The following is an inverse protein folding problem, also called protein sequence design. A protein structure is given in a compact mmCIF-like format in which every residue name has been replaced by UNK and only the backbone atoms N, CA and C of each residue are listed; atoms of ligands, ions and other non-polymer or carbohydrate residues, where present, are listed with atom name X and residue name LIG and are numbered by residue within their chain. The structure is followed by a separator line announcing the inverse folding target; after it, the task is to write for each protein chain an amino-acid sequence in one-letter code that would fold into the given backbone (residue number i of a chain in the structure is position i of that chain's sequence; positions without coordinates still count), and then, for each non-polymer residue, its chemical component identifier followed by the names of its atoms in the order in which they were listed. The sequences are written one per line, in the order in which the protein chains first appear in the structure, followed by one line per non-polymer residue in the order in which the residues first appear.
data_IF_958657918071
#
_entry.id   IF_958657918071
#
_cell.length_a   1.000
_cell.length_b   1.000
_cell.length_c   1.000
_cell.angle_alpha   90.00
_cell.angle_beta   90.00
_cell.angle_gamma   90.00
#
_symmetry.space_group_name_H-M   'P 1'
#
loop_
_entity.id
_entity.type
_entity.pdbx_description
1 polymer ?
#
# COMPACT_ATOMS: atom_id res chain seq x y z
N UNK A 1 0.08 17.97 1.35
CA UNK A 1 1.43 17.86 1.69
C UNK A 1 2.06 17.07 0.81
N UNK A 2 3.54 16.86 0.66
CA UNK A 2 4.42 16.31 -0.21
C UNK A 2 4.94 15.26 0.79
N UNK A 3 4.60 13.84 0.28
CA UNK A 3 5.20 12.71 1.50
C UNK A 3 6.63 12.54 0.88
N UNK A 4 7.58 12.30 2.07
CA UNK A 4 9.05 12.39 1.79
C UNK A 4 9.28 11.22 2.45
N UNK A 5 10.32 10.41 1.90
CA UNK A 5 11.01 9.24 2.72
C UNK A 5 11.55 9.03 3.94
N UNK A 6 10.26 8.21 4.60
CA UNK A 6 10.61 7.91 6.23
C UNK A 6 10.63 6.55 6.78
N UNK A 7 11.11 6.71 8.22
CA UNK A 7 11.44 4.86 8.65
C UNK A 7 9.88 4.75 9.13
N UNK A 8 8.67 5.36 8.93
CA UNK A 8 7.51 4.83 9.52
C UNK A 8 7.07 4.29 8.56
N UNK A 9 7.11 4.57 6.84
CA UNK A 9 6.69 3.85 5.81
C UNK A 9 7.08 3.00 5.21
N UNK A 10 6.44 1.89 4.81
CA UNK A 10 7.07 0.98 3.52
C UNK A 10 6.28 1.31 2.26
N UNK A 11 7.09 1.14 1.31
CA UNK A 11 6.18 1.04 -0.20
C UNK A 11 6.90 -0.58 -0.75
N UNK A 12 6.02 -1.23 -0.77
CA UNK A 12 6.77 -2.65 -1.45
C UNK A 12 5.55 -2.77 -3.00
N UNK A 13 6.88 -2.93 -4.06
CA UNK A 13 6.71 -3.00 -5.26
C UNK A 13 5.76 -4.68 -5.49
N UNK A 14 4.92 -4.74 -6.58
CA UNK A 14 4.25 -5.77 -7.01
C UNK A 14 4.39 -5.74 -8.34
N UNK A 15 4.20 -7.23 -9.07
CA UNK A 15 3.85 -7.36 -10.76
C UNK A 15 3.63 -8.75 -10.78
N UNK A 16 2.38 -9.14 -11.16
CA UNK A 16 2.24 -10.12 -10.90
C UNK A 16 1.08 -10.20 -12.40
N UNK A 17 0.79 -11.53 -13.14
CA UNK A 17 0.00 -11.47 -14.30
C UNK A 17 -1.42 -11.47 -13.59
N UNK A 18 -2.70 -11.25 -14.65
CA UNK A 18 -4.29 -11.10 -14.51
C UNK A 18 -4.48 -12.71 -14.71
N UNK A 19 -5.20 -12.89 -13.40
CA UNK A 19 -6.10 -13.87 -12.92
C UNK A 19 -7.20 -14.30 -14.41
N UNK A 20 -7.83 -15.10 -14.32
CA UNK A 20 -9.65 -15.61 -14.65
C UNK A 20 -10.04 -14.87 -14.68
N UNK A 21 -10.35 -13.70 -13.92
CA UNK A 21 -11.48 -12.98 -13.81
C UNK A 21 -11.15 -11.71 -15.03
N UNK A 22 -12.02 -10.29 -14.28
CA UNK A 22 -11.58 -8.88 -14.90
C UNK A 22 -9.98 -8.50 -14.41
N UNK A 23 -9.46 -8.45 -15.61
CA UNK A 23 -7.93 -7.90 -14.72
C UNK A 23 -8.15 -6.23 -13.62
N UNK A 24 -7.26 -6.09 -13.35
CA UNK A 24 -7.75 -4.64 -12.33
C UNK A 24 -5.89 -4.34 -11.94
N UNK A 25 -5.48 -3.03 -12.60
CA UNK A 25 -4.46 -3.05 -12.21
C UNK A 25 -4.23 -2.48 -10.90
N UNK A 26 -5.02 -2.10 -9.82
CA UNK A 26 -4.33 -2.03 -8.52
C UNK A 26 -3.90 -3.64 -8.07
N UNK A 27 -4.45 -4.43 -8.07
CA UNK A 27 -4.26 -6.09 -7.63
C UNK A 27 -3.23 -6.67 -9.23
N UNK A 28 -3.20 -6.67 -10.07
CA UNK A 28 -2.67 -7.22 -11.26
C UNK A 28 -1.30 -6.08 -12.04
N UNK A 29 -0.23 -6.60 -12.50
CA UNK A 29 0.55 -5.81 -13.58
C UNK A 29 1.10 -5.41 -12.46
N UNK A 30 1.75 -3.61 -12.50
CA UNK A 30 2.76 -3.17 -11.94
C UNK A 30 2.04 -2.42 -10.81
N UNK A 31 1.94 -2.41 -9.44
CA UNK A 31 1.37 -1.74 -8.62
C UNK A 31 2.56 -1.72 -7.27
N UNK A 32 1.79 -0.66 -6.54
CA UNK A 32 2.51 -0.66 -5.07
C UNK A 32 1.93 -1.04 -3.94
N UNK A 33 1.98 -1.74 -2.89
CA UNK A 33 1.37 -1.58 -1.23
C UNK A 33 2.08 -0.55 -0.44
N UNK A 34 1.13 0.12 0.05
CA UNK A 34 1.93 0.99 1.24
C UNK A 34 1.46 0.51 2.63
N UNK A 35 1.99 0.18 3.68
CA UNK A 35 2.61 0.55 5.13
C UNK A 35 2.92 1.14 5.95
N UNK A 36 2.25 1.33 6.97
CA UNK A 36 2.40 2.59 7.98
C UNK A 36 2.99 2.16 9.39
N UNK A 37 3.73 2.31 9.85
CA UNK A 37 3.75 1.92 11.61
C UNK A 37 3.82 3.49 12.65
N UNK A 38 3.47 3.35 13.85
CA UNK A 38 3.59 4.04 14.47
C UNK A 38 4.73 4.68 14.86
N UNK A 39 5.10 6.02 15.07
CA UNK A 39 6.84 6.51 15.28
C UNK A 39 7.12 5.73 16.81
N UNK A 40 8.63 5.82 17.24
CA UNK A 40 8.80 4.98 18.24
C UNK A 40 8.86 3.25 18.06
N UNK A 41 8.31 2.93 17.60
CA UNK A 41 8.21 1.39 17.26
C UNK A 41 8.95 0.68 16.19
N UNK A 42 9.56 -0.44 16.26
CA UNK A 42 10.01 -1.00 15.25
C UNK A 42 9.02 -1.65 14.16
N UNK A 43 9.28 -2.57 13.45
CA UNK A 43 8.50 -3.28 12.33
C UNK A 43 7.84 -4.41 13.13
N UNK A 44 8.99 -4.69 13.51
CA UNK A 44 8.55 -6.05 14.50
C UNK A 44 7.58 -5.90 15.21
N UNK A 45 7.95 -5.12 16.24
CA UNK A 45 7.05 -4.46 17.28
C UNK A 45 5.39 -4.01 16.36
N UNK A 46 5.18 -3.50 15.67
CA UNK A 46 4.03 -2.99 15.09
C UNK A 46 3.61 -4.11 14.82
N UNK A 47 4.14 -4.98 13.98
CA UNK A 47 3.38 -6.42 13.56
C UNK A 47 3.06 -7.23 14.22
N UNK A 48 3.72 -7.55 15.75
CA UNK A 48 2.92 -8.45 16.80
C UNK A 48 2.09 -7.78 17.32
N UNK A 49 2.05 -6.49 17.48
CA UNK A 49 0.85 -5.54 18.18
C UNK A 49 -0.39 -5.61 17.23
N UNK A 50 -0.13 -5.79 15.58
CA UNK A 50 -1.42 -5.06 14.50
C UNK A 50 -1.46 -4.09 14.77
N UNK A 51 -0.35 -3.12 14.70
CA UNK A 51 0.10 -1.76 14.22
C UNK A 51 -0.25 -1.02 13.03
N UNK A 52 0.34 -2.52 11.65
CA UNK A 52 0.35 -1.88 10.87
C UNK A 52 -0.45 -1.58 10.41
N UNK A 53 -0.77 -0.34 9.28
CA UNK A 53 -1.89 0.00 9.54
C UNK A 53 -1.78 0.10 6.87
N UNK A 54 -2.59 -0.61 6.41
CA UNK A 54 -2.72 -0.69 4.78
C UNK A 54 -2.51 0.80 4.72
N UNK A 55 -2.51 1.46 3.78
CA UNK A 55 -2.98 2.79 3.00
C UNK A 55 -3.89 2.04 1.85
N UNK A 56 -4.69 2.77 1.58
CA UNK A 56 -5.94 2.66 0.39
C UNK A 56 -5.67 4.04 -0.61
N UNK A 57 -5.75 3.14 -1.99
CA UNK A 57 -5.94 4.45 -2.70
C UNK A 57 -7.92 5.38 -2.42
N UNK A 58 -7.12 6.87 -2.91
CA UNK A 58 -8.53 6.98 -3.02
C UNK A 58 -9.76 6.68 -3.30
N UNK A 59 -11.09 6.59 -2.69
CA UNK A 59 -12.12 5.99 -3.28
C UNK A 59 -12.31 4.73 -3.66
N UNK A 60 -11.18 4.02 -2.91
CA UNK A 60 -11.02 2.42 -2.67
C UNK A 60 -12.33 1.97 -2.39
N UNK A 61 -13.26 0.97 -3.43
CA UNK A 61 -14.08 0.12 -2.76
C UNK A 61 -13.60 -1.37 -2.44
N UNK A 62 -14.66 -2.33 -1.84
CA UNK A 62 -14.29 -3.20 -1.04
C UNK A 62 -14.32 -4.23 -2.86
N UNK A 63 -12.89 -4.83 -3.31
CA UNK A 63 -12.92 -5.94 -4.22
C UNK A 63 -11.94 -5.25 -5.21
N UNK A 64 -12.17 -3.96 -5.39
CA UNK A 64 -10.96 -3.07 -5.96
C UNK A 64 -9.55 -2.91 -6.45
N UNK A 65 -8.92 -4.56 -5.99
CA UNK A 65 -7.90 -4.02 -5.28
C UNK A 65 -7.07 -3.03 -4.69
N UNK A 66 -5.85 -3.14 -3.56
CA UNK A 66 -5.31 -2.22 -2.90
C UNK A 66 -4.39 -1.97 -3.21
N UNK A 67 -4.13 -1.74 -4.52
CA UNK A 67 -2.48 -1.49 -5.10
C UNK A 67 -2.38 -0.08 -5.51
N UNK A 68 -1.51 0.95 -5.32
CA UNK A 68 -1.63 2.09 -6.37
C UNK A 68 -0.77 1.76 -7.34
N UNK A 69 -1.62 2.72 -8.36
CA UNK A 69 -0.64 2.33 -9.60
C UNK A 69 0.17 3.68 -9.75
N UNK A 70 1.36 3.34 -11.27
CA UNK A 70 2.19 4.70 -10.88
C UNK A 70 1.67 6.06 -11.58
N UNK A 71 2.36 6.77 -10.91
CA UNK A 71 1.73 8.15 -10.74
C UNK A 71 0.22 8.15 -10.02
N UNK A 72 0.20 7.85 -9.02
CA UNK A 72 -0.78 7.99 -8.08
C UNK A 72 -0.53 8.91 -6.91
N UNK A 73 -0.81 9.75 -6.65
CA UNK A 73 -0.87 10.07 -5.19
C UNK A 73 -0.28 9.09 -4.18
N UNK A 74 0.73 8.81 -2.89
CA UNK A 74 0.73 7.76 -2.06
C UNK A 74 -0.48 8.88 -1.28
N UNK A 75 -1.59 8.39 -0.31
CA UNK A 75 -1.88 8.68 0.59
C UNK A 75 -1.12 9.18 2.07
N UNK A 76 -0.42 10.50 1.49
CA UNK A 76 -0.80 11.59 2.81
C UNK A 76 -2.02 11.30 3.63
N UNK A 77 -1.39 11.76 5.15
CA UNK A 77 -1.10 12.44 5.30
C UNK A 77 -0.76 13.58 4.71
#
# INVERSE_FOLDING_TARGET
MVWEPNQNTRIRYESHPGDSGPFNARHHGEHYHIELKPAGTSWNQANKKGLIQKAYPDNYQPGHGTGFIPGEKHPGL
#
